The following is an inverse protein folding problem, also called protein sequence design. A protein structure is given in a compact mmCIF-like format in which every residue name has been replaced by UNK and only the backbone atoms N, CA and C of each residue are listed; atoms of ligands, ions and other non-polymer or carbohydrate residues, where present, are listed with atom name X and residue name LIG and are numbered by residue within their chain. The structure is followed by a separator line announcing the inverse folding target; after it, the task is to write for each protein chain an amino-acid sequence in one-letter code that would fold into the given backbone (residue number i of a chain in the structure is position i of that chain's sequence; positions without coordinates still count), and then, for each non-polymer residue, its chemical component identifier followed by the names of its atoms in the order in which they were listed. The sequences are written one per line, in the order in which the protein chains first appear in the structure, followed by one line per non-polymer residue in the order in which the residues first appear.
data_IF_019176470699
#
_entry.id   IF_019176470699
#
_cell.length_a   1.000
_cell.length_b   1.000
_cell.length_c   1.000
_cell.angle_alpha   90.00
_cell.angle_beta   90.00
_cell.angle_gamma   90.00
#
_symmetry.space_group_name_H-M   'P 1'
#
loop_
_entity.id
_entity.type
_entity.pdbx_description
1 polymer ?
#
# COMPACT_ATOMS: atom_id res chain seq x y z
N UNK A 1 -8.42 13.45 -18.37
CA UNK A 1 -7.80 12.02 -17.98
C UNK A 1 -8.13 11.54 -19.33
N UNK A 2 -7.56 10.54 -20.30
CA UNK A 2 -7.50 10.62 -21.57
C UNK A 2 -9.18 9.38 -21.37
N UNK A 3 -9.54 9.55 -22.82
CA UNK A 3 -11.19 8.48 -23.09
C UNK A 3 -10.64 6.70 -22.37
N UNK A 4 -9.10 6.24 -22.89
CA UNK A 4 -9.17 4.59 -22.07
C UNK A 4 -9.43 4.74 -20.35
N UNK A 5 -8.47 6.02 -19.87
CA UNK A 5 -8.35 6.13 -18.24
C UNK A 5 -9.96 6.62 -18.05
N UNK A 6 -10.85 7.08 -18.51
CA UNK A 6 -12.17 7.18 -18.10
C UNK A 6 -12.52 5.92 -18.34
N UNK A 7 -13.16 5.33 -19.48
CA UNK A 7 -13.62 4.08 -19.51
C UNK A 7 -13.22 3.30 -18.18
N UNK A 8 -11.78 3.12 -17.89
CA UNK A 8 -10.89 2.16 -16.71
C UNK A 8 -11.73 2.97 -15.36
N UNK A 9 -11.58 4.48 -15.21
CA UNK A 9 -12.01 4.53 -13.93
C UNK A 9 -13.24 4.64 -13.70
N UNK A 10 -13.84 4.44 -14.23
CA UNK A 10 -15.29 4.33 -14.15
C UNK A 10 -15.71 3.00 -13.76
N UNK A 11 -15.78 2.00 -14.47
CA UNK A 11 -15.53 0.66 -13.92
C UNK A 11 -14.63 0.38 -12.77
N UNK A 12 -13.83 1.31 -12.32
CA UNK A 12 -13.09 1.25 -10.58
C UNK A 12 -14.12 2.36 -10.04
N UNK A 13 -15.06 2.97 -10.13
CA UNK A 13 -14.99 3.97 -9.32
C UNK A 13 -16.88 3.75 -9.39
N UNK A 14 -16.92 2.73 -10.07
CA UNK A 14 -18.69 1.77 -9.89
C UNK A 14 -18.83 0.74 -9.19
N UNK A 15 -17.32 0.39 -8.56
CA UNK A 15 -17.19 -0.58 -7.35
C UNK A 15 -17.15 -0.12 -6.17
N UNK A 16 -16.85 1.83 -5.85
CA UNK A 16 -17.08 2.00 -4.72
C UNK A 16 -15.70 2.88 -4.12
N UNK A 17 -15.45 3.68 -3.60
CA UNK A 17 -14.36 4.18 -2.81
C UNK A 17 -13.84 3.14 -1.62
N UNK A 18 -14.53 3.09 -0.82
CA UNK A 18 -14.41 1.81 -0.29
C UNK A 18 -13.23 0.54 -0.14
N UNK A 19 -14.07 0.03 -1.72
CA UNK A 19 -12.78 -1.56 -2.60
C UNK A 19 -11.71 -0.80 -3.23
N UNK A 20 -11.66 0.32 -3.49
CA UNK A 20 -10.61 0.89 -3.71
C UNK A 20 -9.50 1.01 -2.89
N UNK A 21 -10.49 1.69 -1.68
CA UNK A 21 -8.96 2.64 -0.39
C UNK A 21 -8.79 0.71 -0.29
N UNK A 22 -9.60 -0.16 0.36
CA UNK A 22 -8.79 -1.67 0.45
C UNK A 22 -7.95 -2.37 -0.76
N UNK A 23 -8.63 -2.45 -1.40
CA UNK A 23 -7.78 -3.30 -2.60
C UNK A 23 -6.30 -2.22 -3.06
N UNK A 24 -6.30 -1.12 -3.56
CA UNK A 24 -5.43 -0.05 -3.87
C UNK A 24 -4.38 0.24 -2.74
N UNK A 25 -5.29 0.51 -1.73
CA UNK A 25 -4.06 1.26 -0.24
C UNK A 25 -3.78 0.11 0.72
N UNK A 26 -4.14 -1.11 1.09
CA UNK A 26 -4.24 -1.81 2.07
C UNK A 26 -3.56 -2.89 1.28
N UNK A 27 -4.04 -3.80 0.38
CA UNK A 27 -3.43 -5.06 -0.41
C UNK A 27 -2.68 -4.16 -1.53
N UNK A 28 -2.90 -3.92 -2.34
CA UNK A 28 -1.85 -3.01 -3.21
C UNK A 28 -0.81 -2.82 -2.67
N UNK A 29 -0.87 -1.83 -2.18
CA UNK A 29 0.04 -1.03 -0.95
C UNK A 29 1.04 -1.42 0.12
N UNK A 30 -0.07 -1.74 1.09
CA UNK A 30 0.35 -1.75 1.84
C UNK A 30 0.59 -3.34 2.72
N UNK A 31 -0.04 -4.16 2.05
CA UNK A 31 0.43 -5.92 2.04
C UNK A 31 2.08 -6.01 1.15
N UNK A 32 1.79 -5.44 0.01
CA UNK A 32 2.71 -6.20 -0.34
C UNK A 32 4.53 -5.32 0.07
N UNK A 33 3.75 -4.45 0.41
CA UNK A 33 5.44 -3.26 1.13
C UNK A 33 5.94 -3.89 2.43
N UNK A 34 4.90 -4.42 3.18
CA UNK A 34 5.12 -5.28 4.54
C UNK A 34 5.96 -6.53 4.35
N UNK A 35 5.58 -7.59 3.27
CA UNK A 35 6.13 -8.66 2.58
C UNK A 35 7.30 -8.41 2.01
N UNK A 36 7.51 -7.01 0.59
CA UNK A 36 8.86 -7.08 0.59
C UNK A 36 9.91 -6.49 2.07
N UNK A 37 9.38 -5.54 2.98
CA UNK A 37 10.11 -5.16 4.10
C UNK A 37 10.94 -6.40 4.85
N UNK A 38 10.04 -7.41 4.85
CA UNK A 38 10.31 -8.20 5.68
C UNK A 38 11.30 -9.29 4.85
N UNK A 39 10.76 -9.66 3.96
CA UNK A 39 11.94 -10.55 2.61
C UNK A 39 13.47 -10.02 2.74
N UNK A 40 13.49 -8.62 2.16
CA UNK A 40 14.60 -7.94 2.35
C UNK A 40 15.29 -7.87 3.72
N UNK A 41 14.40 -8.27 4.81
CA UNK A 41 14.92 -8.36 6.49
C UNK A 41 15.89 -9.74 6.27
N UNK A 42 14.83 -10.61 5.79
CA UNK A 42 15.42 -11.97 6.10
C UNK A 42 16.70 -12.14 5.27
N UNK A 43 17.01 -11.47 3.90
CA UNK A 43 18.23 -11.60 3.13
C UNK A 43 18.88 -11.02 3.85
N UNK A 44 18.69 -9.82 4.36
CA UNK A 44 19.97 -8.90 5.25
C UNK A 44 20.11 -9.54 6.14
N UNK A 45 19.93 -9.88 7.17
CA UNK A 45 19.66 -10.77 8.47
C UNK A 45 21.11 -12.04 7.92
N UNK A 46 20.84 -13.01 6.66
CA UNK A 46 21.46 -13.63 6.53
C UNK A 46 23.19 -12.99 5.81
N UNK A 47 23.14 -11.81 5.40
CA UNK A 47 24.22 -11.52 4.29
C UNK A 47 25.17 -10.48 5.23
N UNK A 48 24.58 -9.66 6.35
CA UNK A 48 25.19 -8.76 6.70
C UNK A 48 25.10 -8.90 8.06
N UNK A 49 26.28 -9.32 9.41
CA UNK A 49 26.45 -9.55 10.29
C UNK A 49 25.81 -8.46 11.31
N UNK A 50 24.33 -8.90 11.29
CA UNK A 50 23.50 -7.75 12.87
C UNK A 50 23.46 -9.15 14.09
N UNK A 51 24.62 -9.31 14.41
CA UNK A 51 24.86 -10.44 15.74
C UNK A 51 23.89 -9.99 17.02
N UNK A 52 22.38 -8.84 16.89
CA UNK A 52 21.68 -8.46 18.21
C UNK A 52 20.26 -8.62 17.51
N UNK A 53 19.59 -9.27 16.47
CA UNK A 53 18.52 -9.55 16.12
C UNK A 53 17.88 -10.66 17.03
N UNK A 54 17.43 -10.15 18.18
CA UNK A 54 16.60 -10.99 18.84
C UNK A 54 15.28 -10.85 17.88
N UNK A 55 14.53 -12.34 17.52
CA UNK A 55 13.57 -12.62 16.90
C UNK A 55 12.49 -11.71 17.71
N UNK A 56 12.36 -11.40 18.88
CA UNK A 56 11.59 -10.71 19.66
C UNK A 56 11.43 -8.93 18.94
N UNK A 57 12.76 -8.28 18.43
CA UNK A 57 12.65 -7.38 17.87
C UNK A 57 12.20 -7.13 16.64
N UNK A 58 12.51 -8.09 15.77
CA UNK A 58 12.14 -8.42 14.41
C UNK A 58 10.54 -8.42 13.97
N UNK A 59 9.84 -9.27 15.45
CA UNK A 59 8.33 -9.35 15.43
C UNK A 59 7.59 -8.08 15.39
N UNK A 60 8.16 -7.51 16.75
CA UNK A 60 7.97 -5.60 16.65
C UNK A 60 7.77 -4.92 15.59
N UNK A 61 9.08 -4.80 15.17
CA UNK A 61 9.19 -4.10 13.94
C UNK A 61 8.64 -4.78 12.56
N UNK A 62 7.91 -5.89 12.33
CA UNK A 62 7.56 -6.38 11.46
C UNK A 62 5.79 -5.57 11.63
N UNK A 63 5.72 -5.49 13.10
CA UNK A 63 4.31 -5.50 13.40
C UNK A 63 3.81 -3.74 13.63
N UNK A 64 4.76 -3.10 13.67
CA UNK A 64 5.04 -1.57 13.40
C UNK A 64 4.95 -1.39 11.37
N UNK A 65 5.72 -2.13 10.98
CA UNK A 65 5.49 -1.82 9.63
C UNK A 65 4.23 -2.38 8.87
N UNK A 66 3.46 -3.32 9.57
CA UNK A 66 2.18 -4.10 9.23
C UNK A 66 1.13 -2.83 9.39
N UNK A 67 1.53 -1.86 10.36
CA UNK A 67 0.33 -0.90 10.59
C UNK A 67 0.51 0.78 9.96
N UNK A 68 1.63 1.09 10.07
CA UNK A 68 2.47 1.75 9.01
C UNK A 68 2.24 2.03 7.71
N UNK A 69 2.97 1.17 7.49
CA UNK A 69 2.61 0.86 5.97
C UNK A 69 1.38 0.67 5.13
N UNK A 70 0.14 0.14 5.82
CA UNK A 70 -1.46 -0.12 5.82
C UNK A 70 -1.43 1.50 6.25
N UNK A 71 -1.16 1.86 6.78
CA UNK A 71 -1.79 3.19 7.18
C UNK A 71 -1.50 4.47 5.75
N UNK A 72 -0.12 4.48 5.68
CA UNK A 72 0.02 5.36 4.42
C UNK A 72 -1.12 5.11 3.15
N UNK A 73 -0.47 3.99 2.87
CA UNK A 73 -1.54 3.32 2.17
C UNK A 73 -2.96 3.35 1.33
N UNK A 74 -3.63 3.53 2.92
CA UNK A 74 -5.44 3.92 3.22
C UNK A 74 -5.10 5.52 2.81
N UNK A 75 -4.07 6.65 3.14
CA UNK A 75 -4.06 8.00 3.12
C UNK A 75 -3.77 8.26 1.68
N UNK A 76 -2.60 7.48 0.91
CA UNK A 76 -2.75 7.64 -0.50
C UNK A 76 -3.48 7.27 -1.50
N UNK A 77 -4.03 6.31 -1.20
CA UNK A 77 -5.32 5.52 -1.85
C UNK A 77 -6.69 6.88 -1.86
N UNK A 78 -6.91 7.34 -0.53
CA UNK A 78 -7.56 8.34 -0.15
C UNK A 78 -7.77 9.66 -1.37
N UNK A 79 -6.34 9.94 -1.06
CA UNK A 79 -5.89 11.26 -2.01
C UNK A 79 -5.81 11.08 -3.35
N UNK A 80 -5.49 9.99 -4.16
CA UNK A 80 -5.45 9.50 -5.26
C UNK A 80 -6.58 9.50 -5.77
N UNK A 81 -8.18 8.97 -5.29
CA UNK A 81 -9.53 8.46 -5.55
C UNK A 81 -9.88 10.19 -5.79
N UNK A 82 -9.53 10.98 -4.49
CA UNK A 82 -9.88 12.20 -4.63
C UNK A 82 -9.83 13.15 -5.73
N UNK A 83 -8.23 13.15 -6.50
CA UNK A 83 -7.42 13.97 -7.19
C UNK A 83 -8.54 12.84 -8.57
N UNK A 84 -8.33 11.85 -8.83
CA UNK A 84 -8.81 11.26 -9.89
C UNK A 84 -10.79 11.50 -9.87
N UNK A 85 -11.45 11.44 -9.02
CA UNK A 85 -12.61 12.15 -8.49
C UNK A 85 -12.70 13.54 -9.80
N UNK A 86 -11.48 14.32 -8.78
CA UNK A 86 -11.78 16.12 -9.14
C UNK A 86 -11.64 16.13 -10.88
N UNK A 87 -10.69 15.58 -11.51
CA UNK A 87 -10.09 15.20 -12.86
C UNK A 87 -11.36 15.19 -13.79
N UNK A 88 -11.73 13.67 -13.09
CA UNK A 88 -13.60 13.36 -13.36
C UNK A 88 -14.63 14.36 -13.82
N UNK A 89 -15.04 15.20 -12.53
CA UNK A 89 -16.14 16.32 -12.75
C UNK A 89 -15.19 17.20 -13.66
N UNK A 90 -14.52 17.70 -13.91
CA UNK A 90 -13.69 18.55 -14.66
C UNK A 90 -14.09 18.33 -16.22
N UNK A 91 -14.35 17.17 -16.23
CA UNK A 91 -14.40 16.50 -18.12
C UNK A 91 -15.99 16.41 -18.28
#
# INVERSE_FOLDING_TARGET
MNKKEKERWEQIRAKGKLRYILVHGIIGWGVSTAIIYTLVGLIMDKGIGMENISLQKSLIDLAIALVVFPTVGVLQSIFTWNKKEQEYLKE
#
